data_IF_865238846409
#
_entry.id   IF_865238846409
#
_cell.length_a   1.000
_cell.length_b   1.000
_cell.length_c   1.000
_cell.angle_alpha   90.00
_cell.angle_beta   90.00
_cell.angle_gamma   90.00
#
_symmetry.space_group_name_H-M   'P 1'
#
loop_
_entity.id
_entity.type
_entity.pdbx_description
1 polymer ?
#
# COMPACT_ATOMS: atom_id res chain seq x y z
N UNK A 1 1.60 -20.85 4.46
CA UNK A 1 2.45 -21.37 5.37
C UNK A 1 3.28 -19.40 5.84
N UNK A 2 3.32 -19.44 7.26
CA UNK A 2 3.89 -18.64 7.35
C UNK A 2 5.77 -18.22 7.63
N UNK A 3 5.90 -16.92 7.26
CA UNK A 3 7.04 -17.25 6.90
C UNK A 3 7.66 -15.74 7.92
N UNK A 4 8.15 -16.02 9.22
CA UNK A 4 8.35 -15.23 9.92
C UNK A 4 9.98 -14.27 9.85
N UNK A 5 10.94 -14.96 9.17
CA UNK A 5 11.67 -14.80 8.59
C UNK A 5 12.07 -13.30 8.00
N UNK A 6 10.66 -13.22 7.13
CA UNK A 6 10.83 -12.08 6.32
C UNK A 6 10.62 -10.57 6.93
N UNK A 7 10.17 -10.42 8.39
CA UNK A 7 10.18 -9.47 9.39
C UNK A 7 10.86 -9.32 10.38
N UNK A 8 11.96 -10.22 10.60
CA UNK A 8 13.21 -10.04 11.09
C UNK A 8 14.22 -9.60 10.90
N UNK A 9 14.59 -8.28 11.52
CA UNK A 9 15.62 -7.51 11.05
C UNK A 9 16.77 -6.61 11.73
N UNK A 10 17.28 -7.34 12.40
CA UNK A 10 18.15 -6.58 14.18
C UNK A 10 18.70 -5.29 13.56
N UNK A 11 19.47 -5.31 12.87
CA UNK A 11 19.76 -4.35 12.15
C UNK A 11 19.30 -3.38 11.64
N UNK A 12 17.86 -3.05 11.58
CA UNK A 12 16.74 -2.35 10.91
C UNK A 12 15.95 -1.78 12.42
N UNK A 13 16.55 -2.48 13.71
CA UNK A 13 15.96 -2.13 14.97
C UNK A 13 17.07 -0.79 15.32
N UNK A 14 16.11 0.95 15.55
CA UNK A 14 17.10 1.39 16.01
C UNK A 14 16.56 2.31 17.68
N UNK A 15 15.25 2.63 17.68
CA UNK A 15 15.06 2.61 18.98
C UNK A 15 13.70 2.24 19.55
N UNK A 16 13.14 1.26 18.64
CA UNK A 16 11.65 0.77 19.25
C UNK A 16 11.35 -0.30 18.70
N UNK A 17 11.20 -1.61 19.24
CA UNK A 17 10.53 -2.33 18.42
C UNK A 17 9.29 -2.67 17.78
N UNK A 18 8.78 -3.39 17.07
CA UNK A 18 7.43 -3.24 16.49
C UNK A 18 6.55 -3.53 17.65
N UNK A 19 5.31 -2.86 17.32
CA UNK A 19 4.09 -3.68 18.11
C UNK A 19 3.40 -4.30 17.77
N UNK A 20 2.85 -5.42 18.95
CA UNK A 20 3.06 -6.76 18.22
C UNK A 20 1.83 -7.40 18.95
N UNK A 21 0.85 -8.28 19.10
CA UNK A 21 0.23 -9.11 20.34
C UNK A 21 0.75 -9.85 20.88
N UNK A 22 0.83 -9.62 22.60
CA UNK A 22 1.47 -10.47 23.26
C UNK A 22 0.98 -11.79 23.45
N UNK A 23 1.95 -12.54 24.40
CA UNK A 23 1.01 -14.15 24.40
C UNK A 23 0.04 -14.42 25.33
N UNK A 24 -0.08 -13.44 26.21
CA UNK A 24 -1.33 -12.76 27.01
C UNK A 24 -2.48 -13.00 26.74
N UNK A 25 -2.71 -12.70 25.42
CA UNK A 25 -3.68 -12.90 24.23
C UNK A 25 -4.38 -13.67 24.07
N UNK A 26 -3.28 -15.15 24.01
CA UNK A 26 -3.87 -16.56 23.69
C UNK A 26 -4.86 -17.12 25.28
N UNK A 27 -6.01 -17.02 24.61
CA UNK A 27 -6.99 -17.45 25.66
C UNK A 27 -7.77 -16.47 26.43
N UNK A 28 -7.45 -15.23 25.91
CA UNK A 28 -7.54 -14.36 27.10
C UNK A 28 -9.52 -13.75 26.55
N UNK A 29 -10.47 -13.46 27.60
CA UNK A 29 -11.87 -12.96 26.99
C UNK A 29 -11.53 -11.50 26.48
N UNK A 30 -11.80 -11.42 25.43
CA UNK A 30 -12.11 -9.90 24.86
C UNK A 30 -13.05 -9.38 24.80
N UNK A 31 -14.40 -9.89 25.21
CA UNK A 31 -15.94 -9.51 25.34
C UNK A 31 -15.73 -8.09 26.27
N UNK A 32 -15.07 -7.74 26.96
CA UNK A 32 -15.25 -6.81 28.24
C UNK A 32 -14.02 -5.33 27.73
N UNK A 33 -13.58 -5.51 26.51
CA UNK A 33 -12.72 -4.59 25.98
C UNK A 33 -13.62 -3.69 25.46
N UNK A 34 -13.27 -2.07 25.33
CA UNK A 34 -14.09 -1.09 24.10
C UNK A 34 -13.77 -1.25 23.37
N UNK A 35 -15.04 -0.95 22.47
CA UNK A 35 -14.36 -1.18 20.90
C UNK A 35 -13.43 -0.24 20.28
N UNK A 36 -13.00 0.37 20.53
CA UNK A 36 -11.95 1.19 19.63
C UNK A 36 -11.01 0.84 20.37
N UNK A 37 -10.45 -0.39 21.52
CA UNK A 37 -9.34 -1.13 21.56
C UNK A 37 -9.36 -2.19 20.97
N UNK A 38 -10.53 -2.51 20.84
CA UNK A 38 -10.61 -3.98 20.16
C UNK A 38 -10.55 -3.87 18.61
N UNK A 39 -10.54 -3.10 18.38
CA UNK A 39 -10.45 -2.26 16.94
C UNK A 39 -9.26 -2.20 16.52
N UNK A 40 -8.34 -1.67 17.67
CA UNK A 40 -6.87 -1.67 16.94
C UNK A 40 -5.73 -2.72 17.78
N UNK A 41 -6.30 -3.19 18.18
CA UNK A 41 -5.93 -4.67 18.58
C UNK A 41 -5.43 -5.83 17.41
N UNK A 42 -7.32 -5.49 16.50
CA UNK A 42 -7.53 -6.46 16.05
C UNK A 42 -6.51 -6.15 14.50
N UNK A 43 -6.65 -4.98 14.39
CA UNK A 43 -5.56 -4.03 13.44
C UNK A 43 -4.31 -4.42 13.29
N UNK A 44 -3.49 -4.12 14.68
CA UNK A 44 -2.31 -4.93 14.93
C UNK A 44 -2.63 -6.38 14.68
N UNK A 45 -3.20 -7.17 14.80
CA UNK A 45 -3.12 -8.19 14.77
C UNK A 45 -3.23 -8.77 13.62
N UNK A 46 -3.85 -8.34 12.74
CA UNK A 46 -4.33 -8.41 10.96
C UNK A 46 -2.85 -7.96 10.27
N UNK A 47 -2.15 -7.07 10.87
CA UNK A 47 -0.81 -6.26 9.85
C UNK A 47 0.14 -7.41 10.48
N UNK A 48 0.23 -7.54 11.61
CA UNK A 48 1.15 -9.13 11.55
C UNK A 48 1.11 -10.04 11.05
N UNK A 49 -0.04 -10.86 10.58
CA UNK A 49 -0.21 -11.36 10.05
C UNK A 49 -0.47 -11.56 8.58
N UNK A 50 -0.45 -10.08 7.67
CA UNK A 50 -0.36 -9.77 6.12
C UNK A 50 1.34 -9.81 6.18
N UNK A 51 2.24 -9.34 7.61
CA UNK A 51 3.74 -9.38 7.63
C UNK A 51 4.08 -10.56 7.35
N UNK A 52 3.57 -11.74 7.80
CA UNK A 52 4.37 -12.92 7.63
C UNK A 52 3.25 -13.79 6.71
N UNK A 53 2.17 -13.18 6.01
CA UNK A 53 2.13 -14.26 5.05
C UNK A 53 2.71 -14.20 3.59
N UNK A 54 2.27 -14.83 2.63
CA UNK A 54 2.87 -15.25 1.06
C UNK A 54 2.55 -13.44 0.84
N UNK A 55 3.70 -13.35 -0.55
CA UNK A 55 3.53 -12.31 -1.48
C UNK A 55 2.67 -11.86 -1.78
N UNK A 56 2.32 -10.94 -2.04
CA UNK A 56 1.31 -10.78 -3.51
C UNK A 56 1.99 -10.26 -4.62
N UNK A 57 2.57 -11.31 -5.12
CA UNK A 57 2.82 -11.44 -6.83
C UNK A 57 1.58 -11.15 -8.34
N UNK A 58 2.55 -10.94 -8.90
CA UNK A 58 1.65 -10.27 -10.07
C UNK A 58 2.36 -10.31 -11.40
N UNK A 59 2.30 -10.30 -12.38
CA UNK A 59 2.82 -9.70 -13.93
C UNK A 59 2.10 -8.32 -14.63
N UNK A 60 3.05 -7.69 -14.13
CA UNK A 60 2.74 -6.48 -15.50
C UNK A 60 3.05 -6.18 -16.68
N UNK A 61 2.32 -5.92 -17.49
CA UNK A 61 2.43 -5.67 -18.94
C UNK A 61 2.22 -4.34 -19.21
N UNK A 62 3.46 -3.37 -19.75
CA UNK A 62 3.59 -2.46 -20.13
C UNK A 62 3.70 -2.39 -21.84
N UNK A 63 2.86 -1.73 -22.47
CA UNK A 63 2.43 -1.55 -23.47
C UNK A 63 2.83 -0.05 -24.54
N UNK A 64 3.61 0.19 -25.11
CA UNK A 64 3.60 1.56 -25.76
C UNK A 64 3.06 0.87 -27.25
N UNK A 65 2.20 1.92 -27.57
CA UNK A 65 1.61 2.17 -29.38
C UNK A 65 2.05 3.44 -29.78
N UNK A 66 2.30 3.32 -30.80
CA UNK A 66 2.46 4.55 -31.83
C UNK A 66 1.65 4.62 -32.90
N UNK A 67 0.87 5.59 -33.06
CA UNK A 67 0.05 6.24 -33.53
C UNK A 67 0.10 7.82 -34.24
N UNK A 68 0.37 7.71 -35.42
CA UNK A 68 0.31 8.92 -36.18
C UNK A 68 1.59 10.09 -35.83
N UNK A 69 2.20 9.43 -35.23
CA UNK A 69 4.00 10.00 -34.90
C UNK A 69 3.66 10.08 -33.16
N UNK A 70 2.88 10.07 -32.28
CA UNK A 70 2.20 9.62 -30.89
C UNK A 70 2.21 8.31 -30.15
N UNK A 71 2.69 8.42 -29.21
CA UNK A 71 3.18 7.23 -28.31
C UNK A 71 1.93 7.36 -27.48
N UNK A 72 1.40 6.19 -27.10
CA UNK A 72 0.32 5.94 -26.35
C UNK A 72 0.78 4.46 -25.41
N UNK A 73 1.14 4.51 -23.96
CA UNK A 73 0.99 4.04 -23.25
C UNK A 73 -0.14 3.27 -22.42
N UNK A 74 0.25 1.97 -22.11
CA UNK A 74 -1.02 1.20 -21.38
C UNK A 74 0.02 0.54 -20.37
N UNK A 75 -0.66 0.66 -19.45
CA UNK A 75 -0.33 -0.85 -18.37
C UNK A 75 -1.51 -1.63 -17.97
N UNK A 76 -0.64 -2.83 -17.82
CA UNK A 76 -2.01 -3.91 -17.14
C UNK A 76 -1.11 -4.83 -15.91
N UNK A 77 -2.08 -5.63 -15.38
CA UNK A 77 -2.03 -5.78 -14.23
C UNK A 77 -2.07 -7.42 -14.09
N UNK A 78 -1.90 -8.77 -14.09
CA UNK A 78 -2.07 -9.86 -14.06
C UNK A 78 -2.08 -10.58 -12.82
N UNK A 79 -2.64 -10.43 -11.86
CA UNK A 79 -2.61 -11.07 -10.16
C UNK A 79 -2.05 -13.02 -10.68
N UNK A 80 -1.15 -12.86 -9.68
CA UNK A 80 -0.41 -14.64 -9.62
C UNK A 80 -0.78 -15.55 -8.51
N UNK A 81 -0.68 -14.14 -7.61
CA UNK A 81 -0.60 -14.90 -6.45
C UNK A 81 -1.44 -13.49 -5.04
N UNK A 82 -2.54 -13.56 -4.59
CA UNK A 82 -3.13 -12.66 -3.88
C UNK A 82 -2.47 -12.13 -2.31
N UNK A 83 -2.00 -13.61 -2.08
CA UNK A 83 -0.66 -13.30 -1.12
C UNK A 83 -1.58 -12.16 0.22
N UNK A 84 -0.79 -11.59 1.15
CA UNK A 84 -1.31 -11.02 2.24
C UNK A 84 -2.55 -10.20 2.15
N UNK A 85 -2.57 -9.57 0.22
CA UNK A 85 -4.03 -8.70 0.43
C UNK A 85 -5.29 -9.35 0.58
N UNK A 86 -5.19 -10.51 0.18
CA UNK A 86 -6.48 -11.50 0.66
C UNK A 86 -7.15 -11.58 1.91
N UNK A 87 -5.81 -11.06 2.90
CA UNK A 87 -6.71 -10.60 4.65
C UNK A 87 -6.51 -9.44 4.82
N UNK A 88 -6.34 -8.43 3.90
CA UNK A 88 -6.32 -7.09 3.61
C UNK A 88 -7.83 -6.82 3.47
N UNK A 89 -7.96 -7.31 2.15
CA UNK A 89 -9.29 -7.37 1.60
C UNK A 89 -10.56 -8.01 2.41
N UNK A 90 -10.06 -9.20 3.12
CA UNK A 90 -11.19 -9.62 3.80
C UNK A 90 -11.68 -8.93 4.99
N UNK A 91 -10.48 -8.50 5.49
CA UNK A 91 -10.69 -7.46 6.73
C UNK A 91 -11.52 -6.27 6.51
N UNK A 92 -10.97 -5.69 5.74
CA UNK A 92 -12.18 -4.39 5.22
C UNK A 92 -13.42 -4.59 4.63
N UNK A 93 -13.32 -5.50 4.00
CA UNK A 93 -15.24 -6.42 3.69
C UNK A 93 -16.04 -6.19 5.27
N UNK A 94 -15.35 -6.66 6.25
CA UNK A 94 -16.02 -6.77 7.46
C UNK A 94 -16.17 -5.34 7.96
N UNK A 95 -15.65 -4.09 7.60
CA UNK A 95 -15.67 -2.75 8.13
C UNK A 95 -16.50 -1.89 7.44
N UNK A 96 -18.08 -1.66 8.18
CA UNK A 96 -18.61 -0.53 8.22
C UNK A 96 -18.14 0.70 8.02
N UNK A 97 -18.39 1.65 7.07
CA UNK A 97 -18.12 2.54 6.69
C UNK A 97 -17.48 2.80 6.64
N UNK A 98 -16.26 2.25 6.06
CA UNK A 98 -14.81 2.62 5.02
C UNK A 98 -14.84 3.05 3.75
N UNK A 99 -14.35 4.19 3.58
CA UNK A 99 -14.68 4.44 2.42
C UNK A 99 -13.03 3.72 1.29
N UNK A 100 -13.77 2.58 0.73
CA UNK A 100 -12.91 1.90 -0.49
C UNK A 100 -12.37 2.62 -1.02
N UNK A 101 -10.91 3.01 -0.53
CA UNK A 101 -9.69 3.78 -1.48
C UNK A 101 -9.97 2.79 -2.82
N UNK A 102 -10.13 3.24 -4.24
CA UNK A 102 -10.13 2.25 -5.45
C UNK A 102 -9.06 2.16 -5.65
N UNK A 103 -8.56 0.85 -5.20
CA UNK A 103 -7.23 0.46 -5.44
C UNK A 103 -7.57 0.66 -6.93
N UNK A 104 -6.29 0.60 -7.46
CA UNK A 104 -6.44 0.58 -8.98
C UNK A 104 -6.43 -0.62 -9.93
N UNK A 105 -7.78 -1.11 -10.22
CA UNK A 105 -8.40 -2.24 -10.80
C UNK A 105 -7.19 -3.08 -11.24
N UNK A 106 -6.69 -4.29 -11.01
CA UNK A 106 -6.33 -4.90 -11.80
C UNK A 106 -6.75 -5.46 -13.07
N UNK A 107 -5.86 -4.35 -13.61
CA UNK A 107 -6.59 -4.50 -15.53
C UNK A 107 -5.86 -5.60 -16.04
N UNK A 108 -6.22 -6.76 -16.21
CA UNK A 108 -5.73 -7.63 -17.60
C UNK A 108 -5.22 -6.45 -18.74
N UNK A 109 -4.34 -6.44 -19.36
CA UNK A 109 -3.94 -6.36 -20.92
C UNK A 109 -4.44 -7.79 -21.55
N UNK A 110 -4.74 -7.79 -23.04
CA UNK A 110 -5.02 -8.64 -23.80
C UNK A 110 -3.44 -9.43 -24.55
N UNK A 111 -3.40 -10.07 -24.75
CA UNK A 111 -1.91 -10.89 -25.34
C UNK A 111 -1.86 -10.36 -26.44
N UNK A 112 -0.36 -9.39 -26.55
CA UNK A 112 -0.16 -8.22 -27.65
C UNK A 112 1.08 -8.91 -27.66
N UNK A 113 1.76 -9.24 -29.23
CA UNK A 113 3.13 -9.03 -29.69
C UNK A 113 4.03 -7.75 -30.10
N UNK A 114 5.08 -7.94 -29.65
CA UNK A 114 5.88 -6.86 -30.46
C UNK A 114 5.70 -6.39 -32.03
N UNK A 115 5.43 -5.38 -32.61
CA UNK A 115 5.36 -5.02 -33.81
C UNK A 115 4.04 -5.58 -34.33
N UNK A 116 2.97 -6.02 -33.71
CA UNK A 116 1.64 -5.95 -34.13
C UNK A 116 0.86 -4.83 -34.20
N UNK A 117 0.35 -5.17 -35.33
CA UNK A 117 -0.70 -3.78 -35.77
C UNK A 117 -2.12 -3.96 -35.24
N UNK A 118 -2.23 -3.04 -34.56
CA UNK A 118 -4.09 -2.65 -34.00
C UNK A 118 -4.76 -2.05 -34.83
N UNK A 119 -5.87 -2.16 -35.16
CA UNK A 119 -7.00 -1.37 -35.98
C UNK A 119 -7.29 -0.32 -34.90
N UNK A 120 -7.16 0.94 -35.33
CA UNK A 120 -8.15 2.20 -34.52
C UNK A 120 -9.51 2.09 -34.65
N UNK A 121 -10.50 1.52 -33.91
CA UNK A 121 -11.90 2.15 -33.83
C UNK A 121 -12.51 3.32 -33.45
N UNK A 122 -11.73 3.87 -33.11
CA UNK A 122 -12.14 5.21 -33.03
C UNK A 122 -11.63 6.14 -32.33
N UNK A 123 -11.42 7.19 -32.19
CA UNK A 123 -11.02 8.20 -31.29
C UNK A 123 -11.72 9.46 -30.94
N UNK A 124 -11.82 9.95 -29.55
CA UNK A 124 -12.99 10.76 -28.75
C UNK A 124 -12.26 11.83 -28.00
N UNK A 125 -12.12 12.92 -28.38
CA UNK A 125 -11.69 13.88 -27.41
C UNK A 125 -12.66 13.79 -25.99
N UNK A 126 -11.58 13.81 -24.88
CA UNK A 126 -12.49 14.32 -23.40
C UNK A 126 -11.86 15.13 -23.00
N UNK A 127 -12.36 16.25 -22.72
CA UNK A 127 -12.24 17.59 -22.17
C UNK A 127 -12.09 17.05 -20.20
N UNK A 128 -10.97 17.83 -19.38
CA UNK A 128 -11.23 17.43 -18.22
C UNK A 128 -10.50 18.83 -17.67
N UNK A 129 -10.85 18.51 -16.39
CA UNK A 129 -10.07 19.37 -15.58
C UNK A 129 -9.44 19.33 -14.49
N UNK A 130 -7.84 19.74 -14.40
CA UNK A 130 -7.01 19.48 -13.24
C UNK A 130 -7.65 19.70 -11.85
N UNK A 131 -7.44 19.28 -11.08
CA UNK A 131 -8.19 19.41 -9.86
C UNK A 131 -6.99 19.35 -8.48
N UNK A 132 -6.83 20.01 -7.93
CA UNK A 132 -5.33 20.67 -7.21
C UNK A 132 -5.17 19.64 -6.25
N UNK A 133 -4.12 19.06 -5.89
CA UNK A 133 -3.68 18.04 -4.34
C UNK A 133 -5.16 18.30 -3.46
N UNK A 134 -5.17 17.34 -3.10
CA UNK A 134 -6.24 16.96 -1.59
C UNK A 134 -5.26 17.81 -0.31
N UNK A 135 -5.73 18.15 0.62
CA UNK A 135 -5.06 18.41 1.79
C UNK A 135 -4.52 17.39 2.19
N UNK A 136 -3.66 17.70 3.19
CA UNK A 136 -3.04 16.59 3.85
C UNK A 136 -4.62 16.15 4.87
N UNK A 137 -4.24 14.94 5.25
CA UNK A 137 -4.91 14.75 6.28
C UNK A 137 -3.43 14.36 7.45
N UNK A 138 -4.07 14.25 9.06
CA UNK A 138 -3.00 13.73 9.61
C UNK A 138 -1.94 12.98 9.06
N UNK A 139 -2.66 11.52 8.81
CA UNK A 139 -2.21 10.12 8.37
C UNK A 139 -1.39 10.64 6.95
N UNK A 140 -1.86 11.31 6.12
CA UNK A 140 -1.18 11.49 5.06
C UNK A 140 -0.02 12.49 5.56
N UNK A 141 0.30 13.18 5.96
CA UNK A 141 0.64 14.50 6.49
C UNK A 141 2.11 13.91 7.62
N UNK A 142 1.74 12.32 8.56
CA UNK A 142 2.56 11.56 9.48
C UNK A 142 3.57 11.06 8.16
N UNK A 143 3.00 10.38 7.27
CA UNK A 143 3.66 9.45 5.50
C UNK A 143 4.43 10.68 4.72
N UNK A 144 4.25 12.11 4.75
CA UNK A 144 5.08 12.82 4.28
C UNK A 144 6.01 12.98 4.86
N UNK A 145 6.02 13.36 6.28
CA UNK A 145 7.47 13.76 6.91
C UNK A 145 7.82 12.60 7.36
N UNK A 146 7.80 11.28 7.17
CA UNK A 146 8.33 10.03 7.39
C UNK A 146 9.50 9.85 6.07
N UNK A 147 8.68 10.32 5.02
CA UNK A 147 9.74 9.91 3.55
C UNK A 147 10.03 12.04 3.03
N UNK A 148 10.53 12.87 3.73
CA UNK A 148 10.58 13.86 3.51
C UNK A 148 12.35 14.23 3.55
N UNK A 149 12.55 14.79 2.30
CA UNK A 149 14.17 15.14 2.15
C UNK A 149 14.26 13.75 1.53
N UNK A 150 14.27 12.79 1.05
CA UNK A 150 14.38 11.68 0.99
C UNK A 150 14.93 11.84 -0.87
N UNK A 151 14.29 12.43 -1.87
CA UNK A 151 14.93 12.44 -2.94
C UNK A 151 15.68 13.65 -2.94
N UNK A 152 16.06 14.51 -2.06
CA UNK A 152 16.91 15.94 -2.32
C UNK A 152 18.30 15.34 -1.19
N UNK A 153 18.53 13.96 -0.70
CA UNK A 153 19.56 13.58 -0.02
C UNK A 153 20.63 12.26 -0.64
N UNK A 154 21.76 12.33 -0.14
CA UNK A 154 22.98 11.46 -0.88
C UNK A 154 22.45 10.38 -0.52
N UNK A 155 22.51 9.06 -1.45
CA UNK A 155 22.23 7.84 -1.70
C UNK A 155 22.56 7.07 -0.30
N UNK A 156 23.90 7.85 0.37
CA UNK A 156 24.60 7.35 1.84
C UNK A 156 24.14 7.75 2.48
N UNK A 157 23.47 9.06 2.57
CA UNK A 157 22.63 9.89 3.72
C UNK A 157 21.71 8.96 4.52
N UNK A 158 21.36 9.29 6.00
CA UNK A 158 20.57 8.63 6.79
C UNK A 158 19.55 9.48 6.53
N UNK A 159 18.11 8.84 5.96
CA UNK A 159 16.63 9.31 5.02
C UNK A 159 15.73 9.08 6.33
N UNK A 160 15.69 10.14 7.67
CA UNK A 160 15.08 9.84 8.94
C UNK A 160 14.15 11.00 8.35
N UNK A 161 13.80 11.67 7.57
CA UNK A 161 12.49 12.34 7.49
C UNK A 161 12.42 13.19 8.23
N UNK A 162 11.22 14.33 9.03
CA UNK A 162 11.14 14.91 9.62
C UNK A 162 10.40 14.11 10.98
N UNK A 163 11.62 14.80 12.06
CA UNK A 163 10.97 13.98 13.45
C UNK A 163 11.55 12.30 13.58
N UNK A 164 11.02 12.05 14.33
CA UNK A 164 10.87 10.37 14.77
C UNK A 164 9.55 9.94 14.77
N UNK A 165 9.34 8.61 14.83
CA UNK A 165 8.85 8.02 15.26
C UNK A 165 7.57 8.16 16.07
N UNK A 166 8.05 8.46 17.45
CA UNK A 166 7.71 8.70 18.46
C UNK A 166 7.48 10.34 18.65
N UNK A 167 7.82 11.05 17.94
CA UNK A 167 7.33 12.39 18.25
C UNK A 167 6.84 13.30 16.69
N UNK A 168 6.62 12.16 15.84
CA UNK A 168 5.77 13.04 14.72
C UNK A 168 4.62 13.48 15.00
N UNK A 169 3.79 12.60 15.71
CA UNK A 169 2.02 12.53 16.03
C UNK A 169 2.46 13.67 17.23
N UNK A 170 2.72 13.77 18.30
CA UNK A 170 2.82 15.35 19.04
C UNK A 170 3.35 16.49 18.22
N UNK A 171 3.74 16.64 17.06
CA UNK A 171 4.41 17.61 16.08
C UNK A 171 2.90 18.21 15.45
N UNK A 172 2.33 17.40 15.32
CA UNK A 172 0.67 18.01 14.77
C UNK A 172 -0.43 18.58 15.54
N UNK A 173 0.06 17.93 16.80
CA UNK A 173 -0.94 19.09 17.97
C UNK A 173 -0.61 20.45 18.40
#
# INVERSE_FOLDING_TARGET
ACNAAQIVNDKKVTDHHAVIPTRNLQGADLSGLPVGEKAVLELVALRLLCAVAQPYTFAETAVVVECAGAEFTAKGRTVKNYGWRALDAAYRAGLKNVEQDKEPEDKALPELSEGQTLPLSGATVKEGKTTPPKHFTEDTLLSAMETAGKDDMPEDAERKGLGTPATRAGILE
#
